data_IF_479565078562
#
_entry.id   IF_479565078562
#
_cell.length_a   1.000
_cell.length_b   1.000
_cell.length_c   1.000
_cell.angle_alpha   90.00
_cell.angle_beta   90.00
_cell.angle_gamma   90.00
#
_symmetry.space_group_name_H-M   'P 1'
#
loop_
_entity.id
_entity.type
_entity.pdbx_description
1 polymer ?
#
# COMPACT_ATOMS: atom_id res chain seq x y z
N UNK A 1 -21.02 -28.82 -5.59
CA UNK A 1 -19.37 -28.32 -4.70
C UNK A 1 -19.22 -26.59 -5.82
N UNK A 2 -20.55 -26.23 -5.94
CA UNK A 2 -19.92 -24.36 -6.65
C UNK A 2 -20.11 -23.68 -5.38
N UNK A 3 -21.06 -24.09 -4.20
CA UNK A 3 -21.52 -23.06 -3.37
C UNK A 3 -20.80 -22.49 -2.14
N UNK A 4 -19.43 -23.45 -1.87
CA UNK A 4 -19.11 -22.69 -1.12
C UNK A 4 -18.09 -21.65 -2.13
N UNK A 5 -17.23 -21.92 -2.97
CA UNK A 5 -16.81 -20.71 -3.51
C UNK A 5 -17.19 -19.71 -4.01
N UNK A 6 -18.88 -19.65 -4.34
CA UNK A 6 -19.79 -18.34 -4.58
C UNK A 6 -19.87 -17.99 -2.85
N UNK A 7 -19.92 -18.75 -2.04
CA UNK A 7 -19.64 -17.40 -0.87
C UNK A 7 -18.38 -17.11 -0.59
N UNK A 8 -17.43 -17.70 -1.15
CA UNK A 8 -15.71 -16.81 -0.61
C UNK A 8 -16.22 -15.72 -0.97
N UNK A 9 -16.58 -15.46 -2.41
CA UNK A 9 -16.70 -14.74 -3.40
C UNK A 9 -17.07 -13.47 -2.93
N UNK A 10 -18.79 -13.72 -3.14
CA UNK A 10 -19.59 -13.13 -1.95
C UNK A 10 -18.88 -11.98 -1.04
N UNK A 11 -19.01 -12.93 0.00
CA UNK A 11 -18.17 -12.07 1.25
C UNK A 11 -16.99 -11.16 1.06
N UNK A 12 -15.83 -11.66 0.32
CA UNK A 12 -14.51 -10.93 -0.16
C UNK A 12 -14.90 -9.62 -1.06
N UNK A 13 -16.13 -9.96 -2.03
CA UNK A 13 -16.04 -8.93 -2.97
C UNK A 13 -17.31 -7.87 -2.00
N UNK A 14 -17.90 -7.99 -1.05
CA UNK A 14 -18.67 -7.21 0.03
C UNK A 14 -17.59 -6.34 0.81
N UNK A 15 -16.45 -7.02 1.30
CA UNK A 15 -14.95 -6.15 2.23
C UNK A 15 -14.33 -5.57 1.18
N UNK A 16 -14.20 -5.95 0.36
CA UNK A 16 -12.90 -5.18 -0.26
C UNK A 16 -13.28 -4.47 -1.91
N UNK A 17 -13.60 -3.02 -1.58
CA UNK A 17 -13.84 -2.39 -2.62
C UNK A 17 -12.03 -2.16 -3.37
N UNK A 18 -11.90 -1.92 -4.39
CA UNK A 18 -10.83 -1.71 -5.41
C UNK A 18 -10.87 -0.42 -5.26
N UNK A 19 -9.60 0.01 -4.73
CA UNK A 19 -9.86 1.49 -4.63
C UNK A 19 -8.94 2.01 -5.94
N UNK A 20 -9.24 3.56 -6.46
CA UNK A 20 -8.77 4.12 -7.63
C UNK A 20 -7.97 5.04 -7.36
N UNK A 21 -6.22 3.83 -8.36
CA UNK A 21 -5.37 4.61 -8.05
C UNK A 21 -4.98 5.49 -9.27
N UNK A 22 -4.68 6.77 -9.34
CA UNK A 22 -4.13 7.41 -10.55
C UNK A 22 -2.20 7.27 -11.32
N UNK A 23 -1.85 7.68 -11.74
CA UNK A 23 -0.45 7.71 -12.16
C UNK A 23 0.10 9.51 -11.87
N UNK A 24 0.50 9.11 -10.83
CA UNK A 24 1.36 10.39 -9.83
C UNK A 24 0.66 10.72 -8.95
N UNK A 25 -0.26 9.70 -8.34
CA UNK A 25 -0.34 9.42 -7.00
C UNK A 25 0.17 9.30 -6.23
N UNK A 26 0.35 9.75 -4.73
CA UNK A 26 1.05 9.51 -3.79
C UNK A 26 0.73 8.16 -2.83
N UNK A 27 1.68 7.00 -2.50
CA UNK A 27 0.85 5.64 -2.07
C UNK A 27 1.51 5.25 -1.18
N UNK A 28 1.21 4.52 -0.42
CA UNK A 28 2.19 3.54 0.68
C UNK A 28 1.88 2.28 0.56
N UNK A 29 2.92 1.41 0.53
CA UNK A 29 3.31 0.21 0.37
C UNK A 29 3.42 -0.61 1.47
N UNK A 30 2.68 -1.47 1.42
CA UNK A 30 2.75 -2.68 2.77
C UNK A 30 3.67 -3.61 2.66
N UNK A 31 4.24 -3.35 4.01
CA UNK A 31 5.64 -4.18 4.50
C UNK A 31 5.39 -5.83 5.04
N UNK A 32 4.39 -6.00 5.21
CA UNK A 32 4.11 -7.24 6.07
C UNK A 32 4.45 -8.53 5.15
N UNK A 33 4.28 -8.76 4.16
CA UNK A 33 4.90 -9.59 3.28
C UNK A 33 6.31 -9.68 2.43
N UNK A 34 6.75 -8.47 3.00
CA UNK A 34 8.08 -8.43 2.33
C UNK A 34 9.23 -9.26 3.28
N UNK A 35 9.19 -10.24 3.14
CA UNK A 35 10.15 -11.13 3.37
C UNK A 35 11.78 -10.84 3.99
N UNK A 36 12.21 -9.78 3.16
CA UNK A 36 13.68 -9.16 3.39
C UNK A 36 13.75 -7.39 4.10
N UNK A 37 12.75 -7.49 4.94
CA UNK A 37 13.18 -6.22 5.57
C UNK A 37 14.02 -6.25 6.50
N UNK A 38 15.00 -5.52 7.29
CA UNK A 38 16.09 -5.80 7.90
C UNK A 38 15.59 -4.94 9.17
N UNK A 39 14.76 -5.80 10.43
CA UNK A 39 15.03 -5.77 11.67
C UNK A 39 13.82 -6.41 12.42
N UNK A 40 13.26 -6.42 13.46
CA UNK A 40 12.42 -6.80 14.51
C UNK A 40 11.18 -6.78 14.01
N UNK A 41 10.36 -7.77 13.57
CA UNK A 41 9.15 -7.80 12.77
C UNK A 41 7.86 -7.35 13.98
N UNK A 42 7.99 -7.09 14.85
CA UNK A 42 7.27 -6.75 15.99
C UNK A 42 7.67 -4.72 16.14
N UNK A 43 8.52 -4.24 15.61
CA UNK A 43 8.95 -2.79 15.69
C UNK A 43 8.30 -2.15 14.16
N UNK A 44 8.39 -2.77 13.15
CA UNK A 44 8.51 -2.03 12.25
C UNK A 44 7.13 -1.45 11.86
N UNK A 45 7.32 -0.52 11.15
CA UNK A 45 6.17 0.25 10.06
C UNK A 45 5.50 -0.87 9.00
N UNK A 46 4.05 -1.18 9.28
CA UNK A 46 3.10 -2.38 8.36
C UNK A 46 3.07 -1.40 7.54
N UNK A 47 3.80 -0.12 6.80
CA UNK A 47 3.73 0.33 5.47
C UNK A 47 4.69 1.24 5.17
N UNK A 48 5.60 1.42 4.26
CA UNK A 48 6.67 2.34 3.67
C UNK A 48 6.37 3.16 2.44
N UNK A 49 7.02 4.43 2.38
CA UNK A 49 6.63 4.92 1.57
C UNK A 49 6.53 6.74 2.03
N UNK A 50 5.97 8.01 1.58
CA UNK A 50 5.26 7.92 0.38
C UNK A 50 6.29 7.38 -1.15
N UNK A 51 5.92 6.86 -2.03
CA UNK A 51 6.04 6.49 -3.08
C UNK A 51 5.11 6.87 -3.92
N UNK A 52 5.61 7.35 -5.56
CA UNK A 52 4.37 7.59 -6.75
C UNK A 52 4.44 6.95 -7.97
N UNK A 53 3.36 6.96 -8.21
CA UNK A 53 2.60 6.09 -8.98
C UNK A 53 3.48 6.61 -10.29
N UNK A 54 4.42 5.38 -11.11
CA UNK A 54 4.74 5.34 -12.30
C UNK A 54 4.00 4.81 -13.62
N UNK A 55 2.99 4.07 -13.17
CA UNK A 55 2.71 3.27 -14.20
C UNK A 55 1.30 2.35 -13.60
N UNK A 56 -0.03 2.04 -14.27
CA UNK A 56 -0.95 1.29 -13.95
C UNK A 56 -1.08 -0.04 -14.48
N UNK A 57 -0.94 -1.32 -13.80
CA UNK A 57 -0.91 -2.29 -14.64
C UNK A 57 -2.40 -2.77 -14.41
N UNK A 58 -3.51 -2.80 -15.51
CA UNK A 58 -5.15 -2.22 -15.34
C UNK A 58 -5.60 -1.79 -13.70
N UNK A 59 -6.19 -2.94 -13.48
CA UNK A 59 -7.18 -2.83 -12.40
C UNK A 59 -6.45 -3.30 -10.86
N UNK A 60 -5.61 -4.30 -11.44
CA UNK A 60 -4.92 -5.05 -10.14
C UNK A 60 -3.55 -4.75 -9.48
N UNK A 61 -2.71 -4.21 -10.06
CA UNK A 61 -1.47 -3.93 -10.02
C UNK A 61 -1.24 -2.85 -10.41
N UNK A 62 -0.14 -1.85 -9.47
CA UNK A 62 0.90 -0.67 -9.72
C UNK A 62 1.82 -0.88 -9.61
N UNK A 63 2.86 -0.04 -10.65
CA UNK A 63 4.21 0.25 -10.73
C UNK A 63 4.65 1.69 -9.89
N UNK A 64 5.10 1.65 -9.26
CA UNK A 64 5.64 2.32 -8.23
C UNK A 64 7.31 3.03 -8.06
N UNK A 65 7.59 3.99 -8.25
CA UNK A 65 9.17 4.30 -7.97
C UNK A 65 9.56 4.13 -6.42
N UNK A 66 10.12 3.01 -6.67
CA UNK A 66 11.18 2.63 -5.16
C UNK A 66 12.31 3.07 -4.89
N UNK A 67 12.03 4.19 -3.95
CA UNK A 67 13.42 4.28 -3.04
C UNK A 67 13.76 4.26 -1.60
N UNK A 68 15.15 4.19 -1.26
CA UNK A 68 15.60 3.89 -0.41
C UNK A 68 16.23 2.43 -0.13
N UNK A 69 15.45 1.75 0.68
CA UNK A 69 15.72 -0.04 1.54
C UNK A 69 15.04 -0.85 0.13
N UNK A 70 13.99 0.14 -0.53
CA UNK A 70 12.97 -1.08 -1.25
C UNK A 70 13.50 -0.93 -2.81
N UNK A 71 14.40 0.33 -3.25
CA UNK A 71 15.12 0.23 -4.45
C UNK A 71 15.32 -0.97 -5.12
N UNK A 72 16.09 -2.24 -4.65
CA UNK A 72 16.33 -3.06 -5.23
C UNK A 72 14.81 -4.29 -5.15
N UNK A 73 13.84 -4.32 -4.90
CA UNK A 73 12.92 -5.13 -4.79
C UNK A 73 11.94 -4.81 -6.42
N UNK A 74 10.70 -5.66 -6.52
CA UNK A 74 9.80 -5.35 -7.72
C UNK A 74 8.93 -4.35 -7.35
N UNK A 75 9.16 -3.19 -8.10
CA UNK A 75 8.36 -2.10 -8.71
C UNK A 75 7.00 -2.07 -8.48
N UNK A 76 6.59 -3.58 -8.97
CA UNK A 76 5.08 -3.64 -9.32
C UNK A 76 4.63 -4.31 -8.18
N UNK A 77 3.55 -4.10 -7.50
CA UNK A 77 2.41 -4.30 -6.13
C UNK A 77 1.13 -3.92 -6.38
N UNK A 78 0.57 -5.33 -6.16
CA UNK A 78 -1.11 -5.79 -6.35
C UNK A 78 -1.64 -4.27 -5.46
N UNK A 79 -2.63 -4.03 -6.24
CA UNK A 79 -3.47 -2.59 -5.37
C UNK A 79 -4.01 -3.44 -4.20
N UNK A 80 -4.05 -4.16 -3.63
CA UNK A 80 -4.62 -4.90 -1.93
C UNK A 80 -3.41 -4.43 -0.95
N UNK A 81 -2.64 -4.27 -1.43
CA UNK A 81 -1.19 -3.79 -0.83
C UNK A 81 -0.85 -2.57 -1.30
N UNK A 82 -1.94 -1.26 -1.35
CA UNK A 82 -1.17 -0.46 -1.43
C UNK A 82 -2.43 0.27 -0.77
N UNK A 83 -1.52 1.56 -0.29
CA UNK A 83 -3.05 1.88 0.39
C UNK A 83 -2.57 3.62 -0.04
N UNK A 84 -3.77 4.84 -0.24
CA UNK A 84 -3.61 6.27 -0.64
C UNK A 84 -2.86 6.80 0.35
N UNK A 85 -1.36 7.68 0.26
CA UNK A 85 -1.18 8.99 1.42
C UNK A 85 -1.94 9.55 1.64
N UNK A 86 -1.88 10.07 2.66
CA UNK A 86 -2.71 11.09 3.02
C UNK A 86 -1.84 11.81 3.80
N UNK A 87 -1.32 13.26 3.55
CA UNK A 87 -0.62 14.40 4.15
C UNK A 87 -0.90 14.40 5.72
N UNK A 88 -0.63 14.59 6.56
CA UNK A 88 -0.79 15.27 7.96
C UNK A 88 -1.98 16.75 8.01
N UNK A 89 -2.86 16.49 7.86
CA UNK A 89 -3.44 17.55 7.92
C UNK A 89 -3.12 18.71 9.29
N UNK A 90 -2.64 19.75 9.04
CA UNK A 90 -2.48 20.42 10.14
C UNK A 90 -3.54 20.83 11.01
N UNK A 91 -4.79 21.35 10.66
CA UNK A 91 -5.50 21.81 10.77
C UNK A 91 -5.87 21.10 11.97
N UNK A 92 -6.27 19.67 11.82
CA UNK A 92 -7.22 18.68 12.37
C UNK A 92 -6.29 18.08 13.41
N UNK A 93 -4.53 18.35 13.50
CA UNK A 93 -3.52 17.94 14.45
C UNK A 93 -2.52 18.97 14.63
N UNK A 94 -3.00 20.18 15.18
CA UNK A 94 -1.86 21.25 15.27
C UNK A 94 -1.02 20.96 16.13
N UNK A 95 -0.82 19.52 17.47
CA UNK A 95 -0.40 19.20 18.23
C UNK A 95 0.80 18.13 17.67
N UNK A 96 0.39 17.64 16.69
CA UNK A 96 1.32 16.57 16.12
C UNK A 96 2.66 16.79 15.26
N UNK A 97 3.86 16.25 16.03
CA UNK A 97 5.01 16.10 15.90
C UNK A 97 5.43 15.75 14.66
N UNK A 98 6.03 16.31 13.24
CA UNK A 98 6.23 15.40 12.50
C UNK A 98 7.81 14.76 12.99
N UNK A 99 7.98 13.59 12.69
CA UNK A 99 9.09 12.79 12.87
C UNK A 99 10.19 13.15 11.67
N UNK A 100 11.47 13.88 12.42
CA UNK A 100 12.08 13.84 11.54
C UNK A 100 12.66 13.09 10.89
N UNK A 101 13.32 12.85 9.30
CA UNK A 101 13.36 12.31 8.41
C UNK A 101 15.18 11.60 8.12
#
# INVERSE_FOLDING_TARGET
MNDAFEYAKQKWDKSHEIPEFKVGDLILVSTLKLNNIKGSKKWEYSFEGPFIIEALHGKNAVQVELLGELKNKHPTFPVILVKHYSSSEKELFPLRRETPL
#
